data_IF_361371997341
#
_entry.id   IF_361371997341
#
_cell.length_a   1.000
_cell.length_b   1.000
_cell.length_c   1.000
_cell.angle_alpha   90.00
_cell.angle_beta   90.00
_cell.angle_gamma   90.00
#
_symmetry.space_group_name_H-M   'P 1'
#
loop_
_entity.id
_entity.type
_entity.pdbx_description
1 polymer ?
#
# COMPACT_ATOMS: atom_id res chain seq x y z
N UNK A 1 4.39 4.58 1.71
CA UNK A 1 3.05 4.85 1.36
C UNK A 1 1.78 4.34 2.08
N UNK A 2 0.53 4.96 2.22
CA UNK A 2 -0.95 4.71 2.18
C UNK A 2 -0.90 3.29 2.21
N UNK A 3 -1.25 1.96 3.01
CA UNK A 3 -2.00 1.02 2.62
C UNK A 3 -1.86 0.56 1.21
N UNK A 4 -0.66 0.40 0.70
CA UNK A 4 -0.37 0.50 -0.95
C UNK A 4 -1.46 -0.27 -1.75
N UNK A 5 -1.01 -1.25 -1.62
CA UNK A 5 -1.58 -2.45 -2.67
C UNK A 5 -3.04 -1.88 -2.62
N UNK A 6 -3.54 -2.26 -1.62
CA UNK A 6 -5.46 -2.20 -0.96
C UNK A 6 -5.86 -0.76 -1.87
N UNK A 7 -4.61 0.77 -1.35
CA UNK A 7 -5.24 1.69 -2.12
C UNK A 7 -4.77 2.01 -3.85
N UNK A 8 -3.78 1.18 -4.29
CA UNK A 8 -4.07 0.74 -5.59
C UNK A 8 -5.16 0.09 -6.36
N UNK A 9 -6.18 -0.64 -4.99
CA UNK A 9 -6.80 -1.61 -5.99
C UNK A 9 -8.61 -0.80 -6.01
N UNK A 10 -8.38 0.55 -4.77
CA UNK A 10 -9.30 1.18 -4.93
C UNK A 10 -9.41 2.30 -5.63
N UNK A 11 -8.57 2.67 -5.96
CA UNK A 11 -8.19 3.91 -7.10
C UNK A 11 -8.46 3.20 -8.44
N UNK A 12 -7.99 2.01 -8.57
CA UNK A 12 -8.56 1.60 -10.12
C UNK A 12 -9.78 0.95 -9.93
N UNK A 13 -10.63 0.46 -8.80
CA UNK A 13 -11.92 0.29 -9.01
C UNK A 13 -12.88 1.05 -7.75
N UNK A 14 -13.28 2.11 -9.01
CA UNK A 14 -13.93 3.11 -7.78
C UNK A 14 -15.31 2.81 -6.98
N UNK A 15 -15.62 1.36 -7.23
CA UNK A 15 -16.87 0.69 -6.98
C UNK A 15 -16.47 0.44 -5.34
N UNK A 16 -15.07 0.16 -4.92
CA UNK A 16 -14.44 -0.24 -3.57
C UNK A 16 -14.42 0.76 -2.70
N UNK A 17 -14.24 1.69 -3.32
CA UNK A 17 -14.47 3.19 -2.40
C UNK A 17 -15.22 3.15 -1.05
N UNK A 18 -14.94 3.29 0.13
CA UNK A 18 -15.53 3.38 1.41
C UNK A 18 -16.17 1.72 2.20
N UNK A 19 -15.68 1.35 1.37
CA UNK A 19 -15.72 -0.50 1.49
C UNK A 19 -14.45 -1.11 2.07
N UNK A 20 -14.23 -1.90 3.16
CA UNK A 20 -13.73 -2.80 3.81
C UNK A 20 -13.28 -3.91 2.42
N UNK A 21 -11.45 -3.75 2.27
CA UNK A 21 -10.80 -4.00 1.52
C UNK A 21 -9.62 -4.69 1.92
N UNK A 22 -9.47 -6.18 1.82
CA UNK A 22 -8.01 -6.68 2.41
C UNK A 22 -7.18 -7.05 0.34
N UNK A 23 -5.69 -7.14 0.61
CA UNK A 23 -5.32 -7.68 -0.58
C UNK A 23 -4.75 -8.90 0.53
N UNK A 24 -4.66 -10.12 -0.40
CA UNK A 24 -3.85 -11.31 -0.08
C UNK A 24 -4.25 -12.41 -0.31
N UNK A 25 -3.85 -13.91 0.47
CA UNK A 25 -4.50 -14.98 0.02
C UNK A 25 -5.63 -15.18 0.51
N UNK A 26 -6.69 -16.13 -0.71
CA UNK A 26 -8.13 -16.50 -0.46
C UNK A 26 -8.08 -17.34 1.04
N UNK A 27 -9.03 -17.32 1.65
CA UNK A 27 -9.70 -18.30 3.03
C UNK A 27 -9.04 -19.65 2.55
N UNK A 28 -9.77 -20.32 1.47
CA UNK A 28 -9.80 -21.50 1.06
C UNK A 28 -8.16 -22.13 0.79
N UNK A 29 -7.57 -21.21 0.52
CA UNK A 29 -5.64 -21.49 0.88
C UNK A 29 -5.01 -21.51 2.18
N UNK A 30 -5.23 -21.44 2.83
CA UNK A 30 -5.37 -20.74 4.49
C UNK A 30 -4.55 -19.19 4.27
N UNK A 31 -5.22 -18.96 3.05
CA UNK A 31 -4.26 -17.00 2.87
C UNK A 31 -3.94 -16.19 3.98
N UNK A 32 -2.82 -15.47 3.75
CA UNK A 32 -2.65 -14.08 4.68
C UNK A 32 -3.02 -13.11 4.45
N UNK A 33 -3.31 -11.94 4.58
CA UNK A 33 -3.21 -10.70 4.11
C UNK A 33 -2.37 -9.68 3.96
N UNK A 34 -1.84 -8.93 3.03
CA UNK A 34 -0.66 -8.44 2.90
C UNK A 34 -0.62 -7.08 3.45
N UNK A 35 -1.85 -6.60 2.80
CA UNK A 35 -2.60 -5.52 3.61
C UNK A 35 -3.83 -4.91 3.61
N UNK A 36 -4.29 -3.98 3.98
CA UNK A 36 -5.63 -4.04 4.56
C UNK A 36 -6.10 -1.93 3.77
N UNK A 37 -7.35 -1.77 3.70
CA UNK A 37 -7.07 -0.26 3.84
C UNK A 37 -7.91 -0.18 5.26
N UNK A 38 -8.39 1.65 5.78
CA UNK A 38 -8.30 1.76 6.54
C UNK A 38 -10.00 1.82 7.04
N UNK A 39 -10.65 1.06 6.15
CA UNK A 39 -12.22 0.82 6.40
C UNK A 39 -12.15 -1.00 6.94
N UNK A 40 -11.38 -1.54 6.47
CA UNK A 40 -11.19 -2.69 7.06
C UNK A 40 -9.95 -2.91 8.27
N UNK A 41 -9.35 -1.52 9.01
CA UNK A 41 -8.61 -1.36 9.97
C UNK A 41 -9.43 -0.99 10.76
N UNK A 42 -10.66 -0.10 10.82
CA UNK A 42 -11.97 -0.29 12.02
C UNK A 42 -12.54 -1.42 12.44
N UNK A 43 -12.33 -2.82 11.84
CA UNK A 43 -12.45 -4.05 12.69
C UNK A 43 -11.59 -4.17 12.94
N UNK A 44 -10.59 -4.04 13.34
CA UNK A 44 -9.36 -4.77 13.86
C UNK A 44 -8.36 -5.48 12.46
N UNK A 45 -8.90 -5.52 11.44
CA UNK A 45 -8.18 -6.03 10.51
C UNK A 45 -6.69 -5.70 10.25
N UNK A 46 -5.71 -6.34 10.01
CA UNK A 46 -4.35 -5.78 9.79
C UNK A 46 -3.46 -6.90 8.78
N UNK A 47 -2.66 -6.22 8.54
CA UNK A 47 -1.54 -6.59 8.16
C UNK A 47 -1.11 -7.94 8.25
N UNK A 48 -0.50 -9.49 8.15
CA UNK A 48 -0.37 -10.65 8.49
C UNK A 48 -1.34 -11.03 8.84
N UNK A 49 -2.68 -10.98 9.13
CA UNK A 49 -3.60 -11.87 9.96
C UNK A 49 -3.91 -12.79 8.96
N UNK A 50 -4.00 -13.66 9.15
CA UNK A 50 -4.91 -15.19 8.35
C UNK A 50 -5.93 -14.65 7.93
N UNK A 51 -6.63 -14.99 6.83
CA UNK A 51 -7.82 -14.34 6.06
C UNK A 51 -8.78 -14.93 6.75
N UNK A 52 -9.16 -16.28 7.34
CA UNK A 52 -10.06 -16.55 8.06
C UNK A 52 -10.63 -15.67 8.98
N UNK A 53 -9.36 -15.34 9.74
CA UNK A 53 -9.41 -14.52 11.10
C UNK A 53 -10.37 -12.92 10.57
N UNK A 54 -9.73 -12.05 9.44
CA UNK A 54 -10.08 -11.30 8.89
C UNK A 54 -11.63 -11.10 8.72
N UNK A 55 -12.18 -12.53 8.54
CA UNK A 55 -13.50 -12.61 7.59
C UNK A 55 -14.49 -12.60 8.88
N UNK A 56 -14.13 -13.39 9.92
CA UNK A 56 -14.26 -13.18 11.14
C UNK A 56 -14.47 -11.90 11.61
N UNK A 57 -14.06 -11.40 12.05
CA UNK A 57 -13.44 -9.36 12.19
C UNK A 57 -14.58 -8.94 11.47
N UNK A 58 -14.13 -8.78 10.34
CA UNK A 58 -14.97 -8.17 9.16
C UNK A 58 -15.26 -8.89 7.81
N UNK A 59 -17.14 -9.59 8.62
CA UNK A 59 -17.09 -10.50 7.15
C UNK A 59 -18.00 -9.82 6.32
N UNK A 60 -17.89 -8.71 6.04
CA UNK A 60 -17.93 -7.53 4.54
C UNK A 60 -16.95 -7.75 3.95
N UNK A 61 -15.91 -8.05 4.62
CA UNK A 61 -14.25 -7.50 3.99
C UNK A 61 -14.11 -8.05 2.62
N UNK A 62 -13.65 -7.60 1.32
CA UNK A 62 -13.57 -7.61 -0.23
C UNK A 62 -11.81 -8.41 -0.20
N UNK A 63 -11.71 -9.36 -0.23
CA UNK A 63 -10.80 -9.91 -0.39
C UNK A 63 -10.23 -10.33 -1.94
N UNK A 64 -8.96 -9.71 -2.15
CA UNK A 64 -8.80 -9.18 -3.83
C UNK A 64 -7.23 -10.22 -3.72
N UNK A 65 -7.02 -10.92 -4.85
CA UNK A 65 -5.70 -11.64 -4.92
C UNK A 65 -4.87 -10.06 -5.19
N UNK A 66 -3.13 -10.43 -5.38
CA UNK A 66 -2.29 -9.58 -5.50
C UNK A 66 -1.75 -9.65 -7.03
N UNK A 67 -2.04 -8.15 -6.80
CA UNK A 67 -1.58 -7.71 -8.51
C UNK A 67 -0.03 -7.35 -8.48
N UNK A 68 1.09 -8.19 -8.26
CA UNK A 68 2.36 -7.66 -8.31
C UNK A 68 2.98 -6.92 -9.11
N UNK A 69 2.69 -7.12 -10.30
CA UNK A 69 3.39 -6.39 -11.66
C UNK A 69 2.32 -4.75 -11.54
N UNK A 70 1.43 -4.86 -11.15
CA UNK A 70 0.88 -2.92 -11.07
C UNK A 70 1.63 -2.86 -9.99
N UNK A 71 1.77 -3.43 -8.68
CA UNK A 71 2.25 -2.48 -7.91
C UNK A 71 3.91 -2.30 -8.23
N UNK A 72 4.66 -3.27 -8.54
CA UNK A 72 6.16 -2.90 -8.77
C UNK A 72 6.17 -1.60 -10.03
N UNK A 73 5.23 -2.00 -10.87
CA UNK A 73 4.74 -0.04 -12.21
C UNK A 73 4.49 1.01 -11.26
N UNK A 74 3.91 0.84 -10.25
CA UNK A 74 3.48 2.04 -9.33
C UNK A 74 4.83 2.49 -8.48
N UNK A 75 5.32 1.34 -7.52
CA UNK A 75 6.65 1.93 -6.96
C UNK A 75 7.57 2.48 -7.98
N UNK A 76 7.77 1.89 -9.05
CA UNK A 76 8.83 2.73 -10.33
C UNK A 76 8.71 3.87 -10.69
N UNK A 77 7.32 4.60 -10.80
CA UNK A 77 6.95 5.97 -10.92
C UNK A 77 7.02 6.48 -9.37
N UNK A 78 6.26 6.01 -8.70
CA UNK A 78 7.10 6.81 -7.17
C UNK A 78 8.66 7.39 -7.12
N UNK A 79 9.48 5.82 -7.58
CA UNK A 79 11.01 5.85 -7.32
C UNK A 79 11.06 7.06 -8.30
N UNK A 80 11.13 7.32 -9.28
CA UNK A 80 11.12 8.25 -10.64
C UNK A 80 11.41 9.57 -10.32
N UNK A 81 10.49 9.77 -9.11
CA UNK A 81 9.74 10.77 -8.55
C UNK A 81 10.65 11.36 -7.67
N UNK A 82 10.78 10.08 -6.41
CA UNK A 82 11.79 10.45 -5.66
C UNK A 82 13.24 10.93 -6.48
N UNK A 83 13.85 10.62 -7.35
CA UNK A 83 14.97 10.55 -8.10
C UNK A 83 15.55 11.86 -8.31
N UNK A 84 14.10 12.95 -8.76
CA UNK A 84 14.22 14.19 -8.80
C UNK A 84 14.74 15.03 -8.07
N UNK A 85 14.57 14.42 -6.48
CA UNK A 85 15.21 15.33 -5.21
C UNK A 85 16.59 14.86 -5.14
N UNK A 86 17.34 13.82 -5.53
CA UNK A 86 18.17 13.23 -5.27
C UNK A 86 18.86 12.20 -5.84
N UNK A 87 19.83 12.16 -6.19
CA UNK A 87 20.14 10.58 -7.05
C UNK A 87 20.65 9.24 -5.80
N UNK A 88 20.83 10.11 -4.41
CA UNK A 88 20.56 9.08 -3.31
C UNK A 88 19.63 8.79 -2.57
N UNK A 89 18.69 7.49 -3.43
CA UNK A 89 17.73 6.92 -2.68
C UNK A 89 18.06 5.84 -2.62
N UNK A 90 17.38 5.22 -1.09
CA UNK A 90 17.78 3.46 -0.88
C UNK A 90 16.54 3.11 -0.93
N UNK A 91 16.27 2.08 -1.85
CA UNK A 91 14.63 1.22 -1.87
C UNK A 91 14.62 0.35 -0.62
N UNK A 92 13.75 0.57 0.50
CA UNK A 92 13.46 -0.77 1.40
C UNK A 92 12.21 -1.80 1.18
N UNK A 93 11.60 -1.10 0.45
CA UNK A 93 10.56 -1.85 -0.16
C UNK A 93 9.49 -1.38 -1.24
N UNK A 94 8.71 -1.90 -1.73
CA UNK A 94 8.02 -1.23 -2.79
C UNK A 94 7.63 0.03 -2.45
N UNK A 95 6.83 0.13 -1.66
CA UNK A 95 6.49 1.77 -1.34
C UNK A 95 6.81 2.82 -0.15
N UNK A 96 8.26 2.16 0.14
CA UNK A 96 9.82 2.90 1.04
C UNK A 96 10.63 2.73 0.18
N UNK A 97 11.63 3.89 0.66
CA UNK A 97 12.64 4.17 0.27
C UNK A 97 13.11 5.46 0.93
N UNK A 98 14.71 5.37 1.39
CA UNK A 98 15.36 6.48 1.97
C UNK A 98 16.18 7.12 1.19
N UNK A 99 16.08 8.67 1.63
CA UNK A 99 16.46 9.74 0.40
C UNK A 99 17.73 10.61 1.42
N UNK A 100 18.03 10.71 0.79
CA UNK A 100 19.67 11.66 1.57
C UNK A 100 19.81 13.28 0.57
N UNK A 101 18.80 13.61 1.79
CA UNK A 101 18.98 15.07 0.67
C UNK A 101 19.39 16.57 1.69
N UNK A 102 20.63 15.53 2.45
CA UNK A 102 21.39 17.01 3.15
C UNK A 102 22.16 18.04 1.89
N UNK A 103 22.30 17.51 0.84
CA UNK A 103 22.91 18.47 -0.23
C UNK A 103 22.02 19.21 -1.21
N UNK A 104 20.38 19.19 -0.59
CA UNK A 104 19.17 19.69 -1.62
C UNK A 104 19.54 21.13 -1.10
N UNK A 105 19.51 22.04 -2.38
CA UNK A 105 19.34 23.68 -2.01
C UNK A 105 18.62 24.61 -1.93
N UNK A 106 17.53 23.48 -1.52
CA UNK A 106 15.60 24.70 -1.05
C UNK A 106 15.73 24.69 0.57
N UNK A 107 15.57 25.47 1.09
CA UNK A 107 15.22 25.93 2.28
C UNK A 107 14.38 24.40 2.74
N UNK A 108 14.52 24.08 4.10
CA UNK A 108 13.61 22.86 4.49
C UNK A 108 12.03 23.12 4.08
N UNK A 109 11.75 22.13 3.67
CA UNK A 109 10.23 22.44 3.40
C UNK A 109 9.41 21.35 2.75
N UNK A 110 8.41 20.98 2.41
CA UNK A 110 7.56 20.24 1.85
C UNK A 110 8.14 20.16 0.02
N UNK A 111 8.96 18.46 0.57
CA UNK A 111 9.79 18.31 -1.17
C UNK A 111 8.23 17.63 -1.92
N UNK A 112 7.15 16.91 -1.69
CA UNK A 112 5.93 17.10 -2.43
C UNK A 112 5.12 17.87 -1.88
N UNK A 113 4.31 18.36 -2.52
CA UNK A 113 2.93 19.35 -2.38
C UNK A 113 1.66 18.06 -2.64
N UNK A 114 0.65 17.92 -1.81
CA UNK A 114 -0.25 16.86 -2.05
C UNK A 114 -1.21 16.64 -3.48
#
# INVERSE_FOLDING_TARGET
>A
MDCFYAAIEVRDRPELRGKPVGVGGARDRRGVLTTCNYEARKFGVHSAMPTFMALQRCPKLIVLPTRFDVYRRESAVIRAILHRFTPLVEPLSLDEAYLDVTAHPGAPGALAQA
#
